data_IF_752795436742
#
_entry.id   IF_752795436742
#
_cell.length_a   1.000
_cell.length_b   1.000
_cell.length_c   1.000
_cell.angle_alpha   90.00
_cell.angle_beta   90.00
_cell.angle_gamma   90.00
#
_symmetry.space_group_name_H-M   'P 1'
#
loop_
_entity.id
_entity.type
_entity.pdbx_description
1 polymer ?
#
# COMPACT_ATOMS: atom_id res chain seq x y z
N UNK A 1 -35.82 15.90 3.52
CA UNK A 1 -35.88 16.82 5.04
C UNK A 1 -35.92 15.49 5.98
N UNK A 2 -35.05 14.96 6.34
CA UNK A 2 -33.99 15.90 7.33
C UNK A 2 -34.26 15.88 9.10
N UNK A 3 -33.69 15.54 9.80
CA UNK A 3 -32.19 15.68 9.73
C UNK A 3 -31.30 14.77 10.89
N UNK A 4 -29.72 14.12 10.76
CA UNK A 4 -29.01 14.01 11.51
C UNK A 4 -28.16 14.03 10.84
N UNK A 5 -27.12 15.27 9.79
CA UNK A 5 -26.57 15.98 9.88
C UNK A 5 -25.69 16.14 11.15
N UNK A 6 -25.73 15.78 12.43
CA UNK A 6 -24.64 16.35 13.43
C UNK A 6 -23.09 15.98 12.85
N UNK A 7 -23.27 17.58 12.83
CA UNK A 7 -21.59 18.35 12.44
C UNK A 7 -21.24 18.13 13.95
N UNK A 8 -19.84 17.09 14.36
CA UNK A 8 -18.74 17.68 15.01
C UNK A 8 -17.65 18.50 14.37
N UNK A 9 -16.81 19.67 15.05
CA UNK A 9 -16.61 20.51 14.18
C UNK A 9 -15.03 19.95 14.01
N UNK A 10 -14.07 19.84 12.98
CA UNK A 10 -12.54 19.67 13.23
C UNK A 10 -12.14 21.27 14.09
N UNK A 11 -11.21 20.71 14.87
CA UNK A 11 -10.64 21.31 15.99
C UNK A 11 -10.15 22.75 14.85
N UNK A 12 -9.74 23.80 14.70
CA UNK A 12 -9.41 24.88 14.24
C UNK A 12 -7.79 24.78 14.32
N UNK A 13 -6.83 24.53 13.51
CA UNK A 13 -5.44 24.64 13.46
C UNK A 13 -5.02 25.86 12.49
N UNK A 14 -4.45 26.98 13.66
CA UNK A 14 -4.16 28.07 13.31
C UNK A 14 -2.68 28.12 12.35
N UNK A 15 -2.57 28.83 11.72
CA UNK A 15 -2.39 29.60 10.55
C UNK A 15 -0.50 29.20 10.59
N UNK A 16 0.70 28.50 10.58
CA UNK A 16 1.87 29.09 10.09
C UNK A 16 2.69 28.06 9.01
N UNK A 17 2.51 28.55 7.17
CA UNK A 17 3.54 27.72 6.48
C UNK A 17 3.81 26.48 6.56
N UNK A 18 4.61 26.10 5.54
CA UNK A 18 4.11 25.66 4.06
C UNK A 18 3.98 23.73 3.74
N UNK A 19 3.32 23.24 4.05
CA UNK A 19 3.32 21.74 4.18
C UNK A 19 2.85 20.67 2.95
N UNK A 20 2.63 21.18 1.68
CA UNK A 20 2.29 20.64 0.51
C UNK A 20 2.58 18.82 0.21
N UNK A 21 4.32 19.13 0.70
CA UNK A 21 5.11 17.77 -0.03
C UNK A 21 5.23 16.51 1.08
N UNK A 22 5.34 17.23 2.45
CA UNK A 22 5.15 16.60 3.61
C UNK A 22 3.41 15.43 4.15
N UNK A 23 2.78 16.54 3.97
CA UNK A 23 0.76 16.48 3.86
C UNK A 23 1.07 15.07 3.11
N UNK A 24 1.37 14.90 1.74
CA UNK A 24 0.94 14.08 0.99
C UNK A 24 1.73 12.43 1.47
N UNK A 25 2.52 12.35 2.05
CA UNK A 25 3.24 11.22 2.97
C UNK A 25 2.31 11.04 4.10
N UNK A 26 2.25 11.91 4.71
CA UNK A 26 1.75 11.62 5.92
C UNK A 26 0.28 11.44 6.86
N UNK A 27 -0.77 11.44 5.18
CA UNK A 27 -1.73 10.88 5.77
C UNK A 27 -1.48 9.53 5.10
N UNK A 28 -1.90 8.55 5.70
CA UNK A 28 -2.79 7.57 5.14
C UNK A 28 -4.03 8.40 3.94
N UNK A 29 -4.08 8.21 3.17
CA UNK A 29 -5.52 7.94 2.45
C UNK A 29 -5.98 6.32 2.60
N UNK A 30 -7.05 6.48 3.52
CA UNK A 30 -7.98 5.93 3.85
C UNK A 30 -8.25 5.11 2.60
N UNK A 31 -7.76 3.61 2.62
CA UNK A 31 -7.82 3.32 1.25
C UNK A 31 -8.98 2.70 1.24
N UNK A 32 -9.69 2.94 0.77
CA UNK A 32 -11.27 2.29 0.22
C UNK A 32 -10.97 1.12 0.03
N UNK A 33 -11.75 0.13 0.69
CA UNK A 33 -11.02 -0.94 0.74
C UNK A 33 -10.32 -1.88 -0.49
N UNK A 34 -9.30 -1.96 -1.19
CA UNK A 34 -8.89 -2.35 -2.59
C UNK A 34 -9.97 -3.96 -2.92
N UNK A 35 -11.18 -3.63 -3.10
CA UNK A 35 -11.53 -4.86 -3.26
C UNK A 35 -11.74 -5.22 -4.96
N UNK A 36 -11.69 -6.54 -5.31
CA UNK A 36 -11.86 -6.73 -6.60
C UNK A 36 -12.50 -6.36 -7.29
N UNK A 37 -12.95 -5.51 -8.61
CA UNK A 37 -13.73 -5.30 -9.28
C UNK A 37 -14.82 -6.26 -9.73
N UNK A 38 -16.24 -6.06 -9.80
CA UNK A 38 -16.86 -7.22 -10.71
C UNK A 38 -16.02 -8.14 -11.94
N UNK A 39 -15.66 -7.41 -12.42
CA UNK A 39 -15.08 -7.61 -13.64
C UNK A 39 -13.64 -8.62 -13.61
N UNK A 40 -12.92 -7.75 -12.11
CA UNK A 40 -11.85 -9.11 -12.02
C UNK A 40 -12.06 -10.28 -11.59
N UNK A 41 -13.31 -10.15 -10.64
CA UNK A 41 -13.49 -11.26 -9.91
C UNK A 41 -13.90 -12.01 -11.17
N UNK A 42 -14.73 -11.72 -12.23
CA UNK A 42 -14.57 -13.12 -13.52
C UNK A 42 -13.71 -13.47 -14.26
N UNK A 43 -12.69 -12.75 -14.30
CA UNK A 43 -11.71 -12.41 -15.20
C UNK A 43 -10.81 -13.97 -13.79
N UNK A 44 -10.65 -13.75 -12.69
CA UNK A 44 -10.31 -14.31 -11.59
C UNK A 44 -10.84 -15.78 -11.57
N UNK A 45 -11.90 -15.67 -11.41
CA UNK A 45 -12.79 -17.06 -11.79
C UNK A 45 -12.43 -17.94 -13.42
N UNK A 46 -12.24 -17.37 -14.27
CA UNK A 46 -11.78 -18.17 -15.68
C UNK A 46 -10.25 -18.68 -15.68
N UNK A 47 -9.53 -18.21 -14.69
CA UNK A 47 -8.32 -18.95 -14.62
C UNK A 47 -8.04 -19.95 -14.09
N UNK A 48 -7.49 -20.64 -15.25
CA UNK A 48 -7.11 -22.07 -14.99
C UNK A 48 -6.11 -22.32 -13.32
N UNK A 49 -5.59 -23.24 -12.48
CA UNK A 49 -5.54 -23.26 -11.63
C UNK A 49 -3.77 -22.75 -11.69
N UNK A 50 -2.89 -23.27 -12.65
CA UNK A 50 -1.79 -22.76 -13.17
C UNK A 50 -1.47 -21.17 -13.72
N UNK A 51 -2.72 -20.42 -14.23
CA UNK A 51 -2.68 -19.48 -14.67
C UNK A 51 -2.72 -18.55 -13.22
N UNK A 52 -3.59 -18.90 -12.43
CA UNK A 52 -3.78 -18.48 -11.13
C UNK A 52 -2.40 -18.88 -10.44
N UNK A 53 -1.84 -19.78 -10.18
CA UNK A 53 -0.31 -19.65 -9.83
C UNK A 53 0.34 -18.69 -10.35
N UNK A 54 0.59 -18.56 -11.41
CA UNK A 54 1.85 -17.88 -12.28
C UNK A 54 1.47 -16.18 -12.35
N UNK A 55 0.24 -15.88 -11.56
CA UNK A 55 -0.26 -14.67 -11.58
C UNK A 55 0.25 -14.39 -10.35
N UNK A 56 0.12 -15.03 -9.88
CA UNK A 56 0.53 -14.81 -7.79
C UNK A 56 2.01 -15.32 -7.41
N UNK A 57 2.51 -15.10 -8.36
CA UNK A 57 4.29 -15.22 -8.26
C UNK A 57 4.34 -14.45 -8.79
N UNK A 58 4.05 -13.61 -10.21
CA UNK A 58 4.10 -12.51 -10.52
C UNK A 58 3.83 -11.25 -9.48
N UNK A 59 2.62 -11.18 -8.81
CA UNK A 59 2.30 -10.07 -7.62
C UNK A 59 3.23 -10.49 -6.50
N UNK A 60 3.53 -11.79 -6.23
CA UNK A 60 5.07 -12.03 -5.16
C UNK A 60 6.21 -11.06 -5.31
N UNK A 61 7.26 -11.45 -6.68
CA UNK A 61 7.98 -10.65 -7.09
C UNK A 61 7.92 -9.41 -6.91
N UNK A 62 6.58 -8.80 -7.96
CA UNK A 62 6.30 -7.35 -7.93
C UNK A 62 6.60 -6.41 -6.44
N UNK A 63 5.28 -7.09 -5.31
CA UNK A 63 5.76 -6.61 -4.24
C UNK A 63 7.10 -6.62 -3.32
N UNK A 64 7.81 -7.47 -4.18
CA UNK A 64 9.55 -7.62 -3.15
C UNK A 64 10.25 -6.41 -3.76
N UNK A 65 10.35 -6.44 -5.23
CA UNK A 65 10.91 -5.29 -6.05
C UNK A 65 10.37 -4.07 -5.46
N UNK A 66 8.83 -3.71 -5.42
CA UNK A 66 8.53 -2.09 -4.98
C UNK A 66 9.16 -2.20 -3.28
N UNK A 67 8.77 -3.00 -2.37
CA UNK A 67 9.50 -3.15 -1.09
C UNK A 67 10.94 -2.55 -1.03
N UNK A 68 11.73 -3.41 -2.01
CA UNK A 68 13.45 -3.11 -1.97
C UNK A 68 13.35 -1.50 -2.67
N UNK A 69 12.51 -1.20 -3.38
CA UNK A 69 12.71 0.53 -4.02
C UNK A 69 12.09 1.29 -2.91
N UNK A 70 11.43 0.92 -2.00
CA UNK A 70 11.09 1.94 -0.71
C UNK A 70 12.26 1.61 0.27
N UNK A 71 12.46 0.68 0.48
CA UNK A 71 14.06 0.95 1.46
C UNK A 71 15.02 1.59 1.20
N UNK A 72 15.33 1.37 -0.50
CA UNK A 72 16.28 2.09 -0.92
C UNK A 72 16.07 3.55 -0.37
N UNK A 73 15.01 3.90 -1.00
CA UNK A 73 14.53 5.08 -0.79
C UNK A 73 14.80 5.76 0.93
N UNK A 74 14.36 5.21 1.42
CA UNK A 74 14.33 5.71 3.06
C UNK A 74 15.56 5.27 4.03
N UNK A 75 16.48 4.31 2.88
CA UNK A 75 17.38 4.21 3.79
C UNK A 75 18.56 4.41 2.32
N UNK A 76 19.23 5.49 2.40
CA UNK A 76 20.17 5.32 1.41
C UNK A 76 21.73 4.67 1.97
N UNK A 77 22.33 4.68 3.29
CA UNK A 77 23.00 4.62 3.56
C UNK A 77 23.62 2.69 3.71
N UNK A 78 22.20 2.19 3.26
CA UNK A 78 22.55 0.58 3.61
C UNK A 78 22.62 -0.23 2.23
N UNK A 79 23.69 -1.10 2.40
CA UNK A 79 24.34 -1.45 1.51
C UNK A 79 23.36 -2.88 0.53
N UNK A 80 23.09 -2.81 -0.30
CA UNK A 80 21.87 -3.54 -1.56
C UNK A 80 22.17 -5.11 -0.85
N UNK A 81 23.06 -5.90 -0.16
CA UNK A 81 22.57 -7.04 0.55
C UNK A 81 21.76 -6.73 1.65
N UNK A 82 21.88 -5.56 2.46
CA UNK A 82 21.03 -5.02 3.53
C UNK A 82 19.75 -4.84 3.46
N UNK A 83 19.76 -4.44 2.07
CA UNK A 83 18.22 -3.80 1.32
C UNK A 83 17.35 -5.59 1.07
N UNK A 84 18.37 -6.36 0.80
CA UNK A 84 17.73 -7.83 0.32
C UNK A 84 17.58 -9.17 1.71
N UNK A 85 18.18 -8.57 2.57
CA UNK A 85 17.68 -9.03 3.92
C UNK A 85 16.77 -8.96 4.46
N UNK A 86 16.92 -7.27 4.60
CA UNK A 86 15.50 -6.92 5.31
C UNK A 86 14.14 -6.75 4.44
N UNK A 87 14.29 -7.41 2.87
CA UNK A 87 12.98 -7.51 1.83
C UNK A 87 12.90 -9.13 2.37
N UNK A 88 13.44 -10.15 2.43
CA UNK A 88 13.51 -10.84 2.91
C UNK A 88 12.99 -11.24 4.32
N UNK A 89 13.38 -10.22 5.26
CA UNK A 89 12.63 -10.84 7.01
C UNK A 89 11.27 -10.11 6.43
N UNK A 90 10.98 -9.45 6.04
CA UNK A 90 9.84 -8.46 5.85
C UNK A 90 8.42 -9.89 5.28
N UNK A 91 9.11 -10.42 4.22
CA UNK A 91 8.07 -11.24 3.70
C UNK A 91 8.06 -12.64 3.95
N UNK A 92 8.82 -13.06 4.95
CA UNK A 92 8.78 -14.32 5.84
C UNK A 92 7.95 -14.22 6.85
N UNK A 93 7.67 -12.92 7.70
CA UNK A 93 7.22 -12.47 8.72
C UNK A 93 5.99 -11.80 8.81
N UNK A 94 5.24 -11.91 7.05
CA UNK A 94 3.93 -11.38 7.29
C UNK A 94 2.94 -12.17 7.59
N UNK A 95 2.53 -12.00 8.83
CA UNK A 95 1.01 -13.19 9.29
C UNK A 95 0.44 -12.86 8.68
N UNK A 96 -0.89 -14.01 8.00
CA UNK A 96 -1.94 -13.84 7.93
C UNK A 96 -2.95 -13.50 8.78
#
# INVERSE_FOLDING_TARGET
MNPKLAEQPYPERESNAPDVLREAISRPQRVERDFPSPEQIVIYRRMTPGRRLEVAEQLFWSGRKMKGAWLKAQHPDWTEEKIEAEVKRVFSHARS
#
